data_IF_629125663845
#
_entry.id   IF_629125663845
#
_cell.length_a   1.000
_cell.length_b   1.000
_cell.length_c   1.000
_cell.angle_alpha   90.00
_cell.angle_beta   90.00
_cell.angle_gamma   90.00
#
_symmetry.space_group_name_H-M   'P 1'
#
loop_
_entity.id
_entity.type
_entity.pdbx_description
1 polymer ?
#
# COMPACT_ATOMS: atom_id res chain seq x y z
N UNK A 1 15.61 7.67 37.11
CA UNK A 1 14.56 7.20 36.65
C UNK A 1 15.16 8.22 35.34
N UNK A 2 15.48 7.32 34.07
CA UNK A 2 15.49 8.38 33.05
C UNK A 2 14.18 8.95 32.37
N UNK A 3 14.01 10.51 32.22
CA UNK A 3 12.44 10.96 31.53
C UNK A 3 12.34 10.02 30.35
N UNK A 4 10.81 9.56 29.91
CA UNK A 4 10.91 9.04 28.50
C UNK A 4 10.86 10.59 27.82
N UNK A 5 10.85 10.31 26.95
CA UNK A 5 11.01 11.35 25.71
C UNK A 5 10.06 11.45 25.03
N UNK A 6 9.61 13.18 25.17
CA UNK A 6 8.27 13.24 23.88
C UNK A 6 7.44 11.99 23.65
N UNK A 7 8.64 12.21 22.20
CA UNK A 7 7.93 11.02 21.04
C UNK A 7 7.94 9.79 21.65
N UNK A 8 8.89 9.14 22.87
CA UNK A 8 8.20 7.59 23.40
C UNK A 8 6.80 7.61 23.69
N UNK A 9 7.05 8.94 24.26
CA UNK A 9 5.68 9.05 25.69
C UNK A 9 4.28 9.02 24.22
N UNK A 10 4.47 9.64 23.03
CA UNK A 10 3.41 9.82 22.17
C UNK A 10 2.87 8.74 21.63
N UNK A 11 4.31 7.74 21.21
CA UNK A 11 4.28 6.39 20.61
C UNK A 11 3.46 5.37 21.62
N UNK A 12 3.71 5.61 22.74
CA UNK A 12 2.84 4.76 23.59
C UNK A 12 1.77 5.09 24.16
N UNK A 13 1.13 6.48 23.60
CA UNK A 13 -0.60 7.05 23.90
C UNK A 13 -0.99 6.27 22.82
N UNK A 14 -0.41 6.20 21.34
CA UNK A 14 -0.81 6.02 20.48
C UNK A 14 -0.71 4.28 20.14
N UNK A 15 -0.12 4.00 20.51
CA UNK A 15 -0.28 2.44 20.51
C UNK A 15 -1.32 1.76 21.58
N UNK A 16 -1.19 2.23 22.60
CA UNK A 16 -2.62 1.93 23.46
C UNK A 16 -3.94 2.35 23.09
N UNK A 17 -3.76 2.59 22.21
CA UNK A 17 -5.40 3.01 21.21
C UNK A 17 -5.29 1.75 20.24
N UNK A 18 -6.46 0.45 20.40
CA UNK A 18 -6.61 -0.74 19.44
C UNK A 18 -7.43 -0.11 18.23
N UNK A 19 -6.70 0.63 17.30
CA UNK A 19 -7.36 1.17 16.03
C UNK A 19 -6.96 0.08 15.38
N UNK A 20 -7.63 -1.00 15.48
CA UNK A 20 -8.07 -2.16 14.19
C UNK A 20 -8.52 -1.61 13.01
N UNK A 21 -7.91 -1.41 11.44
CA UNK A 21 -8.76 -1.16 10.52
C UNK A 21 -10.01 -1.31 10.56
N UNK A 22 -10.79 -0.60 10.00
CA UNK A 22 -10.63 0.87 9.84
C UNK A 22 -11.07 1.87 11.10
N UNK A 23 -10.65 1.11 12.24
CA UNK A 23 -11.21 2.11 13.68
C UNK A 23 -10.16 2.93 13.91
N UNK A 24 -10.01 3.79 13.91
CA UNK A 24 -9.35 5.45 14.37
C UNK A 24 -9.15 4.90 16.13
N UNK A 25 -10.08 4.94 16.97
CA UNK A 25 -9.93 4.48 18.44
C UNK A 25 -9.22 5.54 19.27
N UNK A 26 -9.56 6.81 18.69
CA UNK A 26 -9.28 8.81 18.93
C UNK A 26 -8.00 8.85 18.62
N UNK A 27 -7.36 7.88 17.85
CA UNK A 27 -6.09 8.70 17.61
C UNK A 27 -5.81 9.82 17.01
N UNK A 28 -6.52 10.12 15.79
CA UNK A 28 -6.33 11.46 15.32
C UNK A 28 -6.54 12.39 16.37
N UNK A 29 -8.00 12.26 17.37
CA UNK A 29 -8.24 13.13 17.95
C UNK A 29 -6.90 13.43 19.44
N UNK A 30 -6.63 12.56 19.32
CA UNK A 30 -5.08 12.86 20.41
C UNK A 30 -4.04 14.10 19.25
N UNK A 31 -3.65 13.67 18.39
CA UNK A 31 -2.71 13.93 16.88
C UNK A 31 -3.52 15.51 17.19
N UNK A 32 -5.04 15.36 16.97
CA UNK A 32 -5.32 16.97 16.97
C UNK A 32 -4.80 17.87 17.63
N UNK A 33 -5.40 17.54 18.72
CA UNK A 33 -5.53 18.38 20.30
C UNK A 33 -4.10 18.80 20.08
N UNK A 34 -3.06 18.27 20.30
CA UNK A 34 -1.69 18.84 19.84
C UNK A 34 -1.43 19.51 18.41
N UNK A 35 -1.53 19.64 17.83
CA UNK A 35 -2.08 20.04 16.49
C UNK A 35 -2.81 21.53 17.04
N UNK A 36 -3.29 21.86 17.26
CA UNK A 36 -4.50 22.76 17.91
C UNK A 36 -3.58 23.36 18.96
N UNK A 37 -2.53 22.83 19.94
CA UNK A 37 -1.99 23.60 20.64
C UNK A 37 -0.92 24.63 20.01
N UNK A 38 -0.18 24.13 18.66
CA UNK A 38 0.59 24.79 17.61
C UNK A 38 -0.25 25.73 16.63
N UNK A 39 -1.64 25.83 16.87
CA UNK A 39 -2.32 27.23 15.99
C UNK A 39 -2.50 26.22 14.51
N UNK A 40 -2.54 25.10 14.53
CA UNK A 40 -3.27 24.10 13.07
C UNK A 40 -4.78 24.34 13.24
N UNK A 41 -4.84 24.47 12.10
CA UNK A 41 -6.20 24.59 11.88
C UNK A 41 -6.74 23.04 11.65
N UNK A 42 -7.55 22.40 11.73
CA UNK A 42 -7.83 20.64 12.05
C UNK A 42 -8.82 20.35 11.46
N UNK A 43 -9.57 19.59 10.57
CA UNK A 43 -10.33 19.23 9.76
C UNK A 43 -10.50 17.93 9.99
N UNK A 44 -11.71 17.48 11.05
CA UNK A 44 -12.16 15.93 10.56
C UNK A 44 -12.59 15.53 9.04
N UNK A 45 -12.33 14.71 8.61
CA UNK A 45 -13.06 14.23 7.26
C UNK A 45 -13.18 12.72 7.26
N UNK A 46 -15.02 12.24 7.26
CA UNK A 46 -15.41 11.22 7.39
C UNK A 46 -15.91 10.76 6.15
N UNK A 47 -15.61 9.68 5.73
CA UNK A 47 -16.06 8.78 4.64
C UNK A 47 -16.12 7.58 4.94
N UNK A 48 -17.60 7.10 4.99
CA UNK A 48 -18.02 5.85 5.18
C UNK A 48 -18.05 5.93 6.69
N UNK A 49 -17.05 4.43 6.65
CA UNK A 49 -16.55 4.39 8.20
C UNK A 49 -15.58 4.83 8.78
N UNK A 50 -14.59 5.07 8.23
CA UNK A 50 -13.30 5.92 7.66
C UNK A 50 -12.84 6.84 8.41
N UNK A 51 -12.38 7.23 9.02
CA UNK A 51 -11.66 8.58 9.91
C UNK A 51 -10.80 9.11 9.38
N UNK A 52 -10.38 10.44 8.70
CA UNK A 52 -9.71 10.90 8.12
C UNK A 52 -9.47 12.56 8.75
N UNK A 53 -8.55 12.85 9.38
CA UNK A 53 -7.46 14.42 9.70
C UNK A 53 -6.47 15.16 8.45
N UNK A 54 -7.17 16.09 7.94
CA UNK A 54 -6.68 17.28 7.37
C UNK A 54 -6.42 17.97 8.23
N UNK A 55 -5.20 18.70 9.05
CA UNK A 55 -4.86 19.72 9.74
C UNK A 55 -3.64 20.60 8.79
N UNK A 56 -3.92 22.08 9.46
CA UNK A 56 -2.35 23.04 8.20
C UNK A 56 -2.66 23.81 9.29
N UNK A 57 -1.11 24.79 9.15
CA UNK A 57 -0.77 25.57 9.99
C UNK A 57 -0.14 26.60 8.86
N UNK A 58 -1.14 27.80 8.54
CA UNK A 58 0.02 28.86 7.68
C UNK A 58 -0.84 28.72 6.52
N UNK A 59 -1.00 29.72 5.28
CA UNK A 59 -1.47 29.51 4.01
C UNK A 59 -1.01 29.91 3.03
N UNK A 60 0.51 30.48 3.51
CA UNK A 60 1.26 30.87 2.40
C UNK A 60 2.20 29.05 1.73
N UNK A 61 2.63 29.51 0.52
CA UNK A 61 3.35 28.33 -0.07
C UNK A 61 4.82 28.37 0.54
N UNK A 62 5.89 27.63 0.27
CA UNK A 62 5.37 26.19 -0.02
C UNK A 62 4.72 25.21 0.96
N UNK A 63 3.72 24.47 1.02
CA UNK A 63 2.88 23.14 2.01
C UNK A 63 4.05 22.16 1.95
N UNK A 64 4.81 21.77 3.24
CA UNK A 64 4.92 20.68 3.50
C UNK A 64 3.88 19.77 4.52
N UNK A 65 3.67 18.48 3.71
CA UNK A 65 2.64 17.67 4.18
C UNK A 65 3.13 16.53 4.49
N UNK A 66 2.76 16.29 6.43
CA UNK A 66 3.46 14.80 6.83
C UNK A 66 2.44 13.85 6.64
N UNK A 67 2.08 12.85 5.96
CA UNK A 67 1.07 11.75 5.81
C UNK A 67 1.51 10.46 6.70
N UNK A 68 0.23 9.92 6.91
CA UNK A 68 0.40 8.46 7.73
C UNK A 68 -1.07 7.85 7.74
N UNK A 69 -1.46 6.83 8.63
CA UNK A 69 -2.07 6.04 8.86
C UNK A 69 -2.47 6.03 10.60
N UNK A 70 -3.46 5.81 11.08
CA UNK A 70 -3.76 5.50 12.74
C UNK A 70 -3.80 4.43 12.72
N UNK A 71 -4.57 3.79 11.61
CA UNK A 71 -4.81 2.12 11.84
C UNK A 71 -3.98 1.32 12.01
N UNK A 72 -4.19 -0.18 12.25
CA UNK A 72 -3.18 -0.99 12.42
C UNK A 72 -3.87 -2.62 11.75
N UNK A 73 -3.31 -3.15 11.09
CA UNK A 73 -3.79 -4.89 10.54
C UNK A 73 -3.99 -5.58 12.20
N UNK A 74 -5.04 -6.44 11.77
CA UNK A 74 -5.74 -7.31 12.75
C UNK A 74 -4.03 -8.00 13.63
N UNK A 75 -4.70 -8.56 15.12
CA UNK A 75 -3.11 -8.96 15.90
C UNK A 75 -2.84 -10.17 15.60
N UNK A 76 -4.04 -11.24 15.18
CA UNK A 76 -3.88 -12.31 15.31
C UNK A 76 -3.93 -12.88 16.41
N UNK A 77 -3.88 -13.83 17.10
CA UNK A 77 -4.15 -14.53 18.58
C UNK A 77 -2.88 -13.93 19.35
N UNK A 78 -3.44 -13.59 20.37
CA UNK A 78 -2.41 -13.23 21.21
C UNK A 78 -1.64 -13.59 21.95
N UNK A 79 -2.11 -15.14 21.81
CA UNK A 79 -1.15 -16.28 22.31
C UNK A 79 0.07 -16.33 21.57
N UNK A 80 0.25 -15.50 20.69
CA UNK A 80 1.22 -15.77 20.11
C UNK A 80 2.93 -13.93 20.51
N UNK A 81 1.90 -13.22 20.91
CA UNK A 81 2.68 -12.18 21.25
C UNK A 81 3.30 -12.70 22.83
N UNK A 82 4.51 -11.89 22.53
CA UNK A 82 5.80 -12.19 23.79
C UNK A 82 4.96 -11.02 25.38
N UNK A 83 4.08 -9.77 24.35
CA UNK A 83 3.30 -8.96 25.32
C UNK A 83 2.42 -8.76 24.88
N UNK A 84 0.90 -8.16 25.50
CA UNK A 84 -0.71 -7.79 25.22
C UNK A 84 -0.07 -6.83 23.88
N UNK A 85 -1.07 -7.11 22.47
CA UNK A 85 -0.41 -6.09 20.79
C UNK A 85 -0.59 -4.95 21.57
N UNK A 86 -1.49 -4.28 22.51
CA UNK A 86 -1.62 -2.56 23.06
C UNK A 86 -0.93 -2.65 24.62
N UNK A 87 -0.21 -3.04 25.11
CA UNK A 87 0.02 -2.67 26.17
C UNK A 87 1.18 -1.77 26.04
N UNK A 88 1.86 -1.68 24.51
CA UNK A 88 3.16 -0.78 24.53
C UNK A 88 3.86 -1.15 25.39
N UNK A 89 4.49 -2.43 25.48
CA UNK A 89 5.97 -2.44 26.68
C UNK A 89 7.01 -2.29 26.58
N UNK A 90 7.77 -1.24 27.05
CA UNK A 90 9.42 -1.09 27.28
C UNK A 90 9.81 -2.12 27.73
N UNK A 91 10.75 -2.86 27.16
CA UNK A 91 12.16 -3.95 27.82
C UNK A 91 13.43 -3.82 27.13
N UNK A 92 14.13 -3.78 27.34
CA UNK A 92 15.89 -3.89 26.93
C UNK A 92 15.72 -2.82 25.84
N UNK A 93 15.68 -1.63 25.96
CA UNK A 93 15.43 -0.42 25.24
C UNK A 93 14.37 -0.58 24.38
N UNK A 94 13.54 -1.48 23.46
CA UNK A 94 12.73 -1.89 22.50
C UNK A 94 10.97 -1.68 23.21
N UNK A 95 10.42 -0.82 22.37
CA UNK A 95 9.11 -0.66 22.73
C UNK A 95 8.12 -1.75 21.17
N UNK A 96 7.70 -2.24 22.18
CA UNK A 96 7.02 -3.47 21.96
C UNK A 96 5.31 -2.96 21.55
N UNK A 97 4.38 -3.61 20.74
CA UNK A 97 3.02 -3.23 20.21
C UNK A 97 2.94 -3.14 19.19
N UNK A 98 1.64 -3.93 18.90
CA UNK A 98 0.99 -3.60 17.23
C UNK A 98 0.77 -2.19 16.38
N UNK A 99 1.47 -1.45 15.56
CA UNK A 99 2.04 -0.44 15.47
C UNK A 99 2.70 0.40 15.90
N UNK A 100 3.83 -0.57 16.70
CA UNK A 100 4.72 0.58 17.26
C UNK A 100 6.09 0.78 16.03
N UNK A 101 6.36 0.07 14.72
CA UNK A 101 6.97 0.31 13.18
C UNK A 101 6.32 0.65 12.74
N UNK A 102 4.89 0.39 12.39
CA UNK A 102 4.23 0.37 11.51
C UNK A 102 3.03 0.92 11.55
N UNK A 103 2.61 2.49 11.54
CA UNK A 103 3.64 3.64 11.94
C UNK A 103 3.15 4.52 12.50
N UNK A 104 2.54 4.34 14.49
CA UNK A 104 2.44 4.92 15.29
C UNK A 104 3.87 5.69 15.69
N UNK A 105 5.22 4.79 15.56
CA UNK A 105 6.57 5.16 15.94
C UNK A 105 6.75 6.13 15.08
N UNK A 106 6.60 6.37 13.72
CA UNK A 106 6.50 7.54 12.41
C UNK A 106 6.05 8.80 13.31
N UNK A 107 4.47 8.62 13.30
CA UNK A 107 3.75 9.22 13.54
C UNK A 107 4.32 10.17 14.96
N UNK A 108 4.15 9.68 16.00
CA UNK A 108 5.10 10.12 16.99
C UNK A 108 6.09 11.13 16.69
N UNK A 109 7.20 10.60 15.52
CA UNK A 109 8.57 11.20 15.72
C UNK A 109 7.91 12.43 14.68
N UNK A 110 7.02 12.58 13.34
CA UNK A 110 6.75 13.60 12.63
C UNK A 110 5.98 14.89 13.40
N UNK A 111 5.16 14.26 14.23
CA UNK A 111 4.59 15.48 15.14
C UNK A 111 5.11 15.80 15.89
N UNK A 112 6.01 15.18 16.98
CA UNK A 112 7.12 15.77 18.22
C UNK A 112 8.23 16.74 17.88
N UNK A 113 8.74 15.91 16.39
CA UNK A 113 9.33 17.09 15.33
C UNK A 113 8.99 18.05 14.60
N UNK A 114 8.08 18.57 14.40
CA UNK A 114 6.84 19.66 13.83
C UNK A 114 6.52 20.61 15.50
N UNK A 115 6.15 20.09 17.04
CA UNK A 115 6.46 20.72 17.55
C UNK A 115 7.73 21.67 18.20
N UNK A 116 8.82 20.87 17.86
CA UNK A 116 9.77 21.49 18.25
C UNK A 116 9.94 22.46 17.26
N UNK A 117 10.00 22.14 16.00
CA UNK A 117 10.24 23.49 15.16
C UNK A 117 9.49 24.67 15.12
N UNK A 118 7.95 23.89 15.13
CA UNK A 118 7.30 25.42 15.44
C UNK A 118 7.99 26.32 16.99
N UNK A 119 8.06 25.08 17.75
CA UNK A 119 8.58 26.07 19.02
C UNK A 119 9.54 27.01 18.90
N UNK A 120 10.33 26.49 17.98
CA UNK A 120 11.77 27.33 17.34
C UNK A 120 11.62 28.77 16.43
N UNK A 121 10.84 28.19 16.00
CA UNK A 121 10.49 28.93 14.43
C UNK A 121 8.88 29.10 14.04
N UNK A 122 8.33 30.04 15.19
CA UNK A 122 6.91 30.76 15.23
C UNK A 122 6.11 30.91 13.90
N UNK A 123 7.29 31.89 13.38
CA UNK A 123 6.94 32.57 12.25
C UNK A 123 7.65 32.01 10.91
N UNK A 124 7.64 30.72 11.30
CA UNK A 124 8.28 29.97 9.60
C UNK A 124 7.72 30.27 8.51
N UNK A 125 8.48 30.46 7.51
CA UNK A 125 7.59 30.43 6.14
C UNK A 125 7.00 29.16 5.63
N UNK A 126 5.87 29.69 4.59
CA UNK A 126 5.74 28.70 4.16
C UNK A 126 4.74 28.04 5.19
N UNK A 127 3.95 26.69 4.59
CA UNK A 127 2.82 26.34 6.13
C UNK A 127 3.26 24.21 5.87
N UNK A 128 2.88 23.58 6.84
CA UNK A 128 3.12 22.68 7.25
C UNK A 128 1.61 21.64 6.90
N UNK A 129 1.07 21.29 6.88
CA UNK A 129 -0.02 20.24 7.19
C UNK A 129 0.68 18.65 7.48
N UNK A 130 -0.31 18.39 8.22
CA UNK A 130 -1.04 16.60 8.29
C UNK A 130 -2.21 16.16 7.95
N UNK A 131 -1.82 14.83 7.17
CA UNK A 131 -2.80 14.10 6.39
C UNK A 131 -2.85 13.08 7.05
N UNK A 132 -3.76 12.33 7.73
CA UNK A 132 -3.94 11.30 8.38
C UNK A 132 -5.12 10.11 8.09
N UNK A 133 -4.86 8.87 7.96
CA UNK A 133 -6.29 8.16 7.83
C UNK A 133 -6.35 7.55 9.11
N UNK A 134 -8.04 6.45 9.12
CA UNK A 134 -7.54 5.10 9.31
C UNK A 134 -7.96 3.91 8.39
N UNK A 135 -7.33 4.21 7.45
CA UNK A 135 -7.86 3.24 6.17
C UNK A 135 -6.83 2.99 5.19
N UNK A 136 -5.09 2.49 5.88
CA UNK A 136 -4.00 2.59 4.85
C UNK A 136 -3.98 0.86 4.44
N UNK A 137 -4.53 0.40 5.92
CA UNK A 137 -4.03 -1.38 5.99
C UNK A 137 -5.41 -1.92 5.58
N UNK A 138 -6.05 -1.36 5.29
CA UNK A 138 -7.41 -2.08 4.96
C UNK A 138 -7.83 -1.69 3.65
N UNK A 139 -8.62 -1.63 3.01
CA UNK A 139 -9.42 -1.75 1.62
C UNK A 139 -9.04 0.31 0.91
N UNK A 140 -8.14 0.49 1.18
CA UNK A 140 -7.47 1.99 1.09
C UNK A 140 -8.50 3.11 0.11
N UNK A 141 -10.11 2.95 0.43
CA UNK A 141 -10.72 3.15 -0.16
C UNK A 141 -11.13 4.73 -0.22
N UNK A 142 -11.44 4.72 1.12
CA UNK A 142 -11.96 5.82 1.83
C UNK A 142 -11.22 6.38 2.54
N UNK A 143 -9.76 6.36 2.16
CA UNK A 143 -8.40 6.79 3.18
C UNK A 143 -7.71 8.16 2.62
N UNK A 144 -7.05 8.21 2.57
CA UNK A 144 -5.86 9.03 2.08
C UNK A 144 -6.19 9.94 0.81
N UNK A 145 -7.05 8.71 -0.53
CA UNK A 145 -7.21 8.95 -1.84
C UNK A 145 -8.81 10.03 -1.29
N UNK A 146 -9.37 9.93 -0.86
CA UNK A 146 -10.67 10.56 -0.28
C UNK A 146 -10.52 12.22 -0.07
N UNK A 147 -9.41 12.08 0.23
CA UNK A 147 -8.94 13.04 1.56
C UNK A 147 -8.21 14.15 0.39
N UNK A 148 -6.71 13.52 -0.60
CA UNK A 148 -6.42 14.22 -1.80
C UNK A 148 -7.58 14.80 -2.89
N UNK A 149 -8.23 13.72 -3.05
CA UNK A 149 -9.51 14.65 -3.99
C UNK A 149 -10.19 15.61 -3.42
N UNK A 150 -10.42 15.77 -2.14
CA UNK A 150 -10.83 17.49 -1.42
C UNK A 150 -10.21 18.23 -1.55
N UNK A 151 -9.00 17.84 -1.49
CA UNK A 151 -7.98 18.98 -1.77
C UNK A 151 -7.85 19.56 -2.95
N UNK A 152 -7.83 18.67 -3.81
CA UNK A 152 -7.69 18.71 -5.51
C UNK A 152 -8.86 19.59 -5.99
N UNK A 153 -9.97 19.39 -5.13
CA UNK A 153 -11.06 20.40 -5.69
C UNK A 153 -11.01 21.42 -4.97
N UNK A 154 -10.38 21.79 -3.67
CA UNK A 154 -10.07 23.19 -3.66
C UNK A 154 -9.19 23.74 -4.02
N UNK A 155 -8.48 23.42 -4.92
CA UNK A 155 -7.20 24.04 -5.42
C UNK A 155 -5.90 23.96 -4.32
N UNK A 156 -5.79 23.14 -3.70
CA UNK A 156 -4.91 22.84 -2.55
C UNK A 156 -3.62 22.30 -3.00
N UNK A 157 -2.06 23.54 -2.94
CA UNK A 157 -1.51 22.68 -3.67
C UNK A 157 -0.27 21.81 -2.64
N UNK A 158 -0.05 21.14 -2.67
CA UNK A 158 1.33 20.13 -1.78
C UNK A 158 2.46 20.43 -2.42
N UNK A 159 3.51 20.91 -2.34
CA UNK A 159 4.84 21.16 -2.55
C UNK A 159 5.91 20.44 -2.31
N UNK A 160 5.62 19.10 -0.87
CA UNK A 160 6.51 18.34 -0.44
C UNK A 160 5.51 17.39 0.23
N UNK A 161 5.90 15.80 0.51
CA UNK A 161 4.93 14.99 1.38
C UNK A 161 6.55 14.15 1.74
N UNK A 162 6.06 14.02 2.94
CA UNK A 162 6.72 13.28 4.07
C UNK A 162 6.07 11.97 4.91
N UNK A 163 6.50 10.60 4.29
CA UNK A 163 5.25 9.79 4.79
C UNK A 163 5.93 8.87 5.71
N UNK A 164 5.80 8.87 6.96
CA UNK A 164 6.24 8.55 8.28
C UNK A 164 6.69 6.60 8.20
N UNK A 165 6.00 6.08 6.75
CA UNK A 165 6.14 4.65 6.78
C UNK A 165 7.62 3.89 7.36
N UNK A 166 7.66 2.79 7.69
CA UNK A 166 9.32 2.26 7.98
C UNK A 166 9.88 1.74 6.84
N UNK A 167 11.11 2.37 6.60
CA UNK A 167 11.71 2.36 5.56
C UNK A 167 13.46 1.93 5.44
N UNK A 168 13.71 2.69 6.76
CA UNK A 168 14.93 1.85 7.50
C UNK A 168 15.56 0.32 7.26
N UNK A 169 16.44 0.03 7.18
CA UNK A 169 16.79 -1.39 7.28
C UNK A 169 17.94 -2.14 8.42
N UNK A 170 19.02 -1.02 8.35
CA UNK A 170 20.43 -1.50 9.73
C UNK A 170 19.87 -0.33 10.67
N UNK A 171 20.19 0.60 9.95
CA UNK A 171 20.17 2.43 10.83
C UNK A 171 18.88 3.13 10.45
N UNK A 172 18.11 4.01 11.62
CA UNK A 172 17.48 5.06 11.18
C UNK A 172 17.96 6.02 10.31
N UNK A 173 16.69 6.32 9.40
CA UNK A 173 17.52 6.86 7.91
C UNK A 173 18.20 6.94 6.95
N UNK A 174 18.62 5.11 6.98
CA UNK A 174 19.67 4.96 5.83
C UNK A 174 18.70 4.52 4.80
N UNK A 175 17.52 4.18 4.32
CA UNK A 175 17.07 4.20 3.79
C UNK A 175 15.56 5.11 3.61
N UNK A 176 15.47 5.88 2.67
CA UNK A 176 14.26 6.34 2.29
C UNK A 176 14.11 6.45 0.76
N UNK A 177 12.32 5.90 0.28
CA UNK A 177 12.00 5.63 -0.33
C UNK A 177 11.57 6.91 -1.17
N UNK A 178 12.23 7.20 -2.54
CA UNK A 178 11.55 8.24 -3.06
C UNK A 178 11.17 7.77 -4.16
N UNK A 179 10.31 6.82 -4.22
CA UNK A 179 9.17 6.33 -5.59
C UNK A 179 9.08 4.76 -5.14
N UNK A 180 7.84 4.26 -5.93
CA UNK A 180 7.15 3.25 -5.59
C UNK A 180 7.01 3.03 -7.63
N UNK A 181 7.32 1.33 -7.64
CA UNK A 181 7.21 0.50 -9.02
C UNK A 181 5.13 0.03 -9.02
N UNK A 182 4.93 0.11 -9.91
CA UNK A 182 3.32 -0.08 -10.20
C UNK A 182 2.92 -1.56 -9.63
N UNK A 183 1.56 -2.08 -9.43
CA UNK A 183 1.32 -3.47 -9.76
C UNK A 183 -0.24 -3.42 -10.33
N UNK A 184 0.44 -4.22 -10.86
CA UNK A 184 -1.35 -4.81 -11.74
C UNK A 184 -1.12 -6.26 -11.88
N UNK A 185 -2.18 -6.57 -11.27
CA UNK A 185 -3.02 -7.94 -11.39
C UNK A 185 -3.37 -8.87 -12.40
N UNK A 186 -3.52 -10.09 -13.51
CA UNK A 186 -4.26 -10.02 -14.37
C UNK A 186 -5.03 -11.99 -13.41
N UNK A 187 -6.15 -11.86 -13.97
CA UNK A 187 -6.85 -13.18 -13.78
C UNK A 187 -7.18 -13.52 -14.75
N UNK A 188 -6.63 -14.73 -15.33
CA UNK A 188 -6.62 -15.13 -16.61
C UNK A 188 -7.16 -16.68 -16.95
N UNK A 189 -8.22 -16.54 -17.02
CA UNK A 189 -9.06 -18.14 -17.23
C UNK A 189 -9.07 -18.83 -19.19
N UNK A 190 -8.08 -19.43 -19.49
CA UNK A 190 -8.03 -20.12 -20.53
C UNK A 190 -9.08 -21.27 -20.84
N UNK A 191 -9.94 -21.43 -21.86
CA UNK A 191 -10.98 -22.01 -22.46
C UNK A 191 -10.81 -22.90 -23.13
N UNK A 192 -10.61 -24.35 -22.89
CA UNK A 192 -10.75 -25.44 -23.79
C UNK A 192 -11.64 -26.12 -24.29
N UNK A 193 -11.93 -27.28 -23.91
CA UNK A 193 -13.02 -28.73 -24.09
C UNK A 193 -12.38 -29.87 -22.98
N UNK A 194 -12.91 -30.08 -22.19
CA UNK A 194 -12.83 -31.25 -21.66
C UNK A 194 -13.11 -32.71 -22.33
N UNK A 195 -12.93 -33.54 -21.85
CA UNK A 195 -13.03 -35.18 -22.40
C UNK A 195 -11.81 -35.75 -21.90
N UNK A 196 -12.25 -37.00 -22.30
CA UNK A 196 -11.15 -38.24 -22.06
C UNK A 196 -10.00 -38.46 -22.46
N UNK A 197 -8.97 -38.38 -21.90
CA UNK A 197 -7.49 -38.63 -22.82
C UNK A 197 -7.19 -39.72 -23.70
N UNK A 198 -7.97 -40.45 -23.58
CA UNK A 198 -8.07 -41.24 -24.63
C UNK A 198 -8.52 -40.96 -25.91
N UNK A 199 -9.51 -39.67 -26.46
CA UNK A 199 -10.08 -39.16 -27.44
C UNK A 199 -9.39 -37.60 -27.38
N UNK A 200 -8.03 -37.68 -27.21
CA UNK A 200 -7.61 -36.34 -27.48
C UNK A 200 -8.26 -35.36 -28.71
N UNK A 201 -9.01 -35.80 -29.62
CA UNK A 201 -9.88 -35.41 -30.58
C UNK A 201 -10.81 -34.81 -30.63
N UNK A 202 -11.64 -35.30 -29.31
CA UNK A 202 -12.46 -34.64 -29.05
C UNK A 202 -12.74 -33.35 -27.82
N UNK A 203 -11.79 -33.46 -27.76
CA UNK A 203 -10.99 -32.15 -26.00
C UNK A 203 -10.46 -30.83 -26.82
N UNK A 204 -10.69 -30.07 -26.25
CA UNK A 204 -9.04 -28.78 -26.37
C UNK A 204 -8.85 -28.87 -24.87
N UNK A 205 -7.42 -29.30 -24.84
CA UNK A 205 -6.17 -29.21 -23.53
C UNK A 205 -5.50 -27.49 -23.53
N UNK A 206 -6.49 -26.93 -22.42
CA UNK A 206 -6.30 -25.43 -21.69
C UNK A 206 -4.71 -25.39 -21.81
N UNK A 207 -4.38 -26.48 -21.69
CA UNK A 207 -2.54 -26.28 -20.58
C UNK A 207 -1.87 -26.45 -22.20
N UNK A 208 -2.25 -27.32 -22.73
CA UNK A 208 -1.70 -27.34 -24.30
C UNK A 208 -1.02 -26.31 -25.11
N UNK A 209 -2.46 -25.52 -25.21
CA UNK A 209 -2.83 -24.44 -25.74
C UNK A 209 -1.99 -23.41 -24.87
N UNK A 210 -2.10 -23.28 -23.46
CA UNK A 210 -1.46 -21.87 -22.97
C UNK A 210 -0.04 -22.32 -23.14
N UNK A 211 0.42 -23.26 -23.17
CA UNK A 211 2.26 -23.59 -23.20
C UNK A 211 2.92 -22.55 -23.64
N UNK A 212 2.83 -22.49 -25.24
CA UNK A 212 3.23 -21.37 -25.92
C UNK A 212 3.85 -19.75 -25.71
N UNK A 213 2.23 -19.66 -25.27
CA UNK A 213 2.02 -18.18 -24.95
C UNK A 213 2.66 -18.30 -23.40
N UNK A 214 2.74 -19.15 -22.51
CA UNK A 214 3.27 -18.69 -21.36
C UNK A 214 4.79 -18.67 -21.30
N UNK A 215 5.52 -19.33 -22.60
CA UNK A 215 6.86 -19.15 -22.84
C UNK A 215 7.02 -17.91 -22.72
N UNK A 216 6.15 -17.41 -24.17
CA UNK A 216 6.25 -16.27 -24.80
C UNK A 216 6.29 -14.97 -23.07
N UNK A 217 4.96 -15.06 -22.58
CA UNK A 217 5.16 -14.28 -21.78
C UNK A 217 6.50 -14.11 -20.63
N UNK A 218 6.62 -15.12 -20.49
CA UNK A 218 7.96 -15.54 -19.27
C UNK A 218 9.27 -14.79 -20.08
N UNK A 219 9.79 -14.54 -21.15
CA UNK A 219 10.33 -14.20 -21.86
C UNK A 219 10.52 -13.00 -22.64
N UNK A 220 9.37 -12.26 -22.33
CA UNK A 220 8.39 -11.05 -22.65
C UNK A 220 9.90 -10.11 -22.14
N UNK A 221 10.39 -8.62 -22.77
CA UNK A 221 10.97 -7.84 -22.18
C UNK A 221 9.68 -6.76 -22.22
N UNK A 222 9.25 -6.60 -21.06
CA UNK A 222 7.95 -5.32 -20.89
C UNK A 222 8.60 -4.04 -21.20
N UNK A 223 9.81 -3.45 -20.48
CA UNK A 223 11.02 -2.51 -20.40
C UNK A 223 12.31 -2.53 -19.79
N UNK A 224 13.31 -1.78 -20.49
CA UNK A 224 14.58 -1.78 -19.44
C UNK A 224 14.73 -1.37 -18.64
N UNK A 225 13.60 -0.68 -17.51
CA UNK A 225 14.14 0.21 -16.22
C UNK A 225 14.84 1.35 -16.48
N UNK A 226 14.97 1.81 -15.46
CA UNK A 226 15.56 3.26 -15.39
C UNK A 226 17.29 3.04 -13.85
N UNK A 227 17.79 4.94 -14.12
CA UNK A 227 18.16 4.73 -12.85
C UNK A 227 17.47 4.34 -11.55
N UNK A 228 16.45 3.86 -11.17
CA UNK A 228 15.53 4.41 -10.27
C UNK A 228 14.71 3.14 -9.78
N UNK A 229 14.29 2.17 -11.05
CA UNK A 229 13.50 1.36 -10.86
C UNK A 229 13.94 -0.04 -11.86
N UNK A 230 14.27 -1.06 -11.33
CA UNK A 230 15.19 -2.60 -12.36
C UNK A 230 13.74 -2.52 -13.64
N UNK A 231 14.20 -3.12 -14.49
CA UNK A 231 13.19 -3.84 -15.42
C UNK A 231 11.65 -4.46 -15.12
N UNK A 232 10.60 -3.97 -15.56
CA UNK A 232 8.89 -4.42 -15.22
C UNK A 232 8.99 -5.77 -15.74
N UNK A 233 8.93 -6.69 -14.26
CA UNK A 233 9.06 -8.45 -14.17
C UNK A 233 7.28 -8.25 -14.08
N UNK A 234 7.17 -9.85 -15.00
CA UNK A 234 5.83 -10.62 -14.81
C UNK A 234 6.55 -11.73 -14.48
N UNK A 235 5.15 -12.35 -13.24
CA UNK A 235 5.69 -13.34 -12.43
C UNK A 235 3.94 -13.89 -12.44
N UNK A 236 3.53 -15.20 -12.98
CA UNK A 236 2.55 -15.86 -12.64
C UNK A 236 2.81 -16.52 -11.18
N UNK A 237 1.50 -16.30 -10.47
CA UNK A 237 1.38 -16.38 -9.04
C UNK A 237 0.76 -17.33 -8.78
N UNK A 238 0.12 -17.76 -9.49
CA UNK A 238 -1.04 -18.79 -9.06
C UNK A 238 -1.19 -19.76 -10.64
N UNK A 239 -1.46 -20.79 -10.83
CA UNK A 239 -2.21 -21.29 -11.99
C UNK A 239 -2.94 -23.12 -11.48
N UNK A 240 -3.95 -23.33 -12.13
CA UNK A 240 -4.65 -24.36 -11.74
C UNK A 240 -5.49 -24.96 -12.66
N UNK A 241 -5.58 -26.31 -12.67
CA UNK A 241 -6.51 -26.77 -14.07
C UNK A 241 -6.60 -28.14 -13.47
N UNK A 242 -7.98 -28.99 -13.76
CA UNK A 242 -8.17 -30.09 -14.03
C UNK A 242 -8.94 -30.55 -12.63
N UNK A 243 -9.07 -31.98 -11.96
CA UNK A 243 -9.79 -31.77 -11.08
C UNK A 243 -8.60 -33.09 -10.40
N UNK A 244 -8.15 -33.52 -10.51
CA UNK A 244 -6.89 -34.51 -9.94
C UNK A 244 -7.10 -35.74 -10.70
N UNK A 245 -7.94 -35.63 -11.57
CA UNK A 245 -8.74 -36.92 -12.42
C UNK A 245 -7.48 -37.41 -13.81
N UNK A 246 -6.69 -38.25 -13.45
CA UNK A 246 -5.66 -38.79 -14.07
C UNK A 246 -5.86 -39.15 -15.73
N UNK A 247 -7.41 -38.94 -16.17
CA UNK A 247 -7.59 -39.62 -17.28
C UNK A 247 -8.81 -38.71 -18.09
N UNK A 248 -8.86 -37.68 -17.76
CA UNK A 248 -9.78 -36.18 -17.79
C UNK A 248 -8.88 -35.25 -18.08
N UNK A 249 -8.83 -34.71 -19.31
CA UNK A 249 -8.31 -33.32 -20.01
C UNK A 249 -9.30 -32.67 -19.77
N UNK A 250 -8.78 -31.26 -18.81
CA UNK A 250 -9.60 -30.32 -18.16
C UNK A 250 -9.92 -29.18 -19.13
N UNK A 251 -11.83 -28.47 -18.79
CA UNK A 251 -12.08 -27.76 -19.49
C UNK A 251 -11.06 -26.05 -19.65
N UNK A 252 -11.15 -25.83 -18.54
CA UNK A 252 -10.53 -24.80 -18.12
C UNK A 252 -8.66 -24.84 -17.51
N UNK A 253 -8.14 -23.96 -17.70
CA UNK A 253 -6.89 -23.42 -16.79
C UNK A 253 -7.25 -22.21 -16.01
N UNK A 254 -6.93 -21.74 -15.14
CA UNK A 254 -6.95 -20.71 -14.55
C UNK A 254 -5.39 -20.14 -13.87
N UNK A 255 -5.09 -18.59 -14.06
CA UNK A 255 -4.21 -18.39 -13.62
C UNK A 255 -3.96 -16.79 -13.05
N UNK A 256 -3.43 -16.60 -12.43
CA UNK A 256 -3.13 -15.29 -11.47
C UNK A 256 -1.53 -14.76 -11.80
N UNK A 257 -1.54 -13.64 -12.13
CA UNK A 257 -0.09 -13.29 -12.68
C UNK A 257 -0.62 -11.74 -12.09
N UNK A 258 0.91 -11.50 -12.27
CA UNK A 258 1.27 -9.67 -12.06
C UNK A 258 2.17 -9.44 -12.19
N UNK A 259 2.25 -8.39 -12.60
CA UNK A 259 3.59 -7.05 -13.05
C UNK A 259 3.86 -6.04 -11.64
N UNK A 260 4.88 -6.34 -11.54
CA UNK A 260 5.60 -4.85 -11.21
C UNK A 260 6.28 -3.86 -11.92
N UNK A 261 5.75 -2.84 -12.58
CA UNK A 261 6.02 -2.17 -13.58
C UNK A 261 6.85 -1.08 -12.82
N UNK A 262 7.68 0.22 -13.78
CA UNK A 262 8.50 0.70 -13.78
C UNK A 262 8.01 2.15 -13.95
N UNK A 263 8.16 2.99 -13.95
CA UNK A 263 7.69 4.15 -14.71
C UNK A 263 8.09 4.12 -16.57
N UNK A 264 8.26 3.60 -16.66
CA UNK A 264 8.81 3.35 -18.21
C UNK A 264 7.74 2.86 -19.34
N UNK A 265 6.67 2.33 -18.65
CA UNK A 265 5.52 1.77 -19.04
C UNK A 265 4.30 1.68 -18.27
N UNK A 266 3.07 1.99 -19.40
CA UNK A 266 2.20 2.15 -18.72
C UNK A 266 1.31 1.11 -18.10
N UNK A 267 0.36 0.42 -17.20
CA UNK A 267 -0.93 -0.21 -16.86
C UNK A 267 -2.01 -0.67 -18.16
N UNK A 268 -1.64 0.57 -18.98
CA UNK A 268 -2.30 -0.29 -20.29
C UNK A 268 -1.90 -0.39 -21.13
N UNK A 269 -0.58 0.05 -21.61
CA UNK A 269 0.63 -0.78 -22.56
C UNK A 269 0.50 -1.77 -22.29
N UNK A 270 0.82 -2.32 -20.93
CA UNK A 270 0.77 -3.75 -20.57
C UNK A 270 -0.34 -4.57 -20.45
N UNK A 271 -1.43 -3.91 -20.48
CA UNK A 271 -2.97 -4.91 -20.27
C UNK A 271 -3.22 -5.31 -22.04
N UNK A 272 -2.96 -4.02 -22.93
CA UNK A 272 -2.66 -3.99 -24.49
C UNK A 272 -1.57 -5.55 -24.97
N UNK A 273 -0.54 -5.14 -24.55
CA UNK A 273 0.66 -6.15 -24.78
C UNK A 273 0.25 -7.82 -24.84
N UNK A 274 -0.62 -7.90 -23.56
CA UNK A 274 -0.84 -9.28 -22.92
C UNK A 274 -2.13 -9.45 -24.06
N UNK A 275 -3.16 -8.81 -24.27
CA UNK A 275 -4.49 -9.02 -24.86
C UNK A 275 -3.73 -9.32 -25.83
N UNK A 276 -2.85 -8.76 -27.07
CA UNK A 276 -2.64 -8.63 -28.33
C UNK A 276 -1.64 -10.03 -28.21
N UNK A 277 -0.84 -10.81 -27.60
CA UNK A 277 -0.35 -12.40 -27.42
C UNK A 277 -1.73 -12.98 -27.34
N UNK A 278 -2.18 -12.85 -26.44
CA UNK A 278 -3.60 -13.72 -26.37
C UNK A 278 -4.28 -14.45 -27.44
N UNK A 279 -4.76 -12.52 -28.35
CA UNK A 279 -4.73 -12.76 -29.72
C UNK A 279 -4.36 -13.47 -30.44
N UNK A 280 -3.12 -13.69 -30.49
CA UNK A 280 -2.16 -13.79 -31.75
C UNK A 280 -2.23 -15.19 -31.85
N UNK A 281 -2.56 -15.93 -30.50
CA UNK A 281 -2.42 -17.16 -30.27
C UNK A 281 -3.86 -17.97 -30.63
N UNK A 282 -4.52 -17.20 -30.85
CA UNK A 282 -6.01 -17.61 -31.09
C UNK A 282 -6.61 -18.44 -30.04
N UNK A 283 -6.48 -17.73 -28.61
CA UNK A 283 -7.26 -18.15 -27.65
C UNK A 283 -8.02 -17.93 -27.77
N UNK A 284 -9.45 -19.06 -26.44
CA UNK A 284 -10.56 -18.59 -26.08
C UNK A 284 -10.22 -18.32 -24.72
N UNK A 285 -10.46 -17.36 -24.12
CA UNK A 285 -10.18 -16.57 -22.47
C UNK A 285 -11.25 -16.08 -22.21
N UNK A 286 -11.18 -15.45 -20.61
CA UNK A 286 -11.58 -14.33 -19.89
C UNK A 286 -10.42 -13.86 -19.30
N UNK A 287 -10.71 -12.76 -19.06
CA UNK A 287 -9.13 -11.80 -18.38
C UNK A 287 -10.14 -10.77 -17.40
N UNK A 288 -9.69 -10.68 -16.43
CA UNK A 288 -10.11 -9.47 -16.18
C UNK A 288 -8.56 -8.89 -14.95
N UNK A 289 -8.64 -7.64 -14.77
CA UNK A 289 -7.69 -6.74 -14.35
C UNK A 289 -7.75 -6.33 -13.29
N UNK A 290 -6.67 -6.17 -12.54
CA UNK A 290 -6.62 -5.53 -11.04
C UNK A 290 -5.71 -4.79 -10.69
N UNK A 291 -5.94 -3.69 -11.08
CA UNK A 291 -4.46 -2.09 -10.65
C UNK A 291 -4.58 -1.93 -9.21
N UNK A 292 -3.15 -2.54 -8.51
CA UNK A 292 -3.28 -2.21 -7.32
C UNK A 292 -2.18 -0.92 -6.98
N UNK A 293 -2.06 -0.64 -7.83
CA UNK A 293 -1.05 0.86 -7.80
C UNK A 293 -0.08 1.26 -8.77
N UNK A 294 -0.19 2.68 -8.75
CA UNK A 294 0.40 3.38 -9.54
C UNK A 294 1.89 3.69 -10.06
N UNK A 295 3.32 3.75 -10.57
CA UNK A 295 4.05 3.58 -10.35
C UNK A 295 4.35 5.45 -9.94
N UNK A 296 5.33 5.49 -9.41
CA UNK A 296 5.54 7.41 -8.98
C UNK A 296 7.38 7.11 -8.81
N UNK A 297 8.02 8.26 -9.29
CA UNK A 297 9.17 8.70 -8.61
C UNK A 297 8.85 10.12 -8.17
#
# INVERSE_FOLDING_TARGET
MTSISPTLALAIDLIRRPSITPEDQGCQTLIAERLAALGFHNEPLRFGEVDNLWSRRGTAAPLLVFAGHTDVVPTGPESAWRFPPFAAQIEDGLLYGRGAADMKGGLAAMLTACERFVAKQPQHRGSIGFLLTSDEEGPAIQGTVKVVECLQARQEAIDWCVIGEPSSSQRVGDAVKNGRRGSLNGYLTIHGVQGHVAYPQLAKNPIHLFAPLMQQLCAEIWDQGNAFFPPTSFQIANIQAGTGATNVIPGDLELVFNFRYSTEVTHTELQERVEQLLQAHGLHYSLEWNHSGYPFL
#
